data_IF_024069321313
#
_entry.id   IF_024069321313
#
_cell.length_a   1.000
_cell.length_b   1.000
_cell.length_c   1.000
_cell.angle_alpha   90.00
_cell.angle_beta   90.00
_cell.angle_gamma   90.00
#
_symmetry.space_group_name_H-M   'P 1'
#
loop_
_entity.id
_entity.type
_entity.pdbx_description
1 polymer ?
#
# COMPACT_ATOMS: atom_id res chain seq x y z
N UNK A 1 15.67 -19.51 44.37
CA UNK A 1 15.61 -19.28 42.92
C UNK A 1 17.14 -20.29 42.24
N UNK A 2 16.78 -21.26 41.80
CA UNK A 2 17.81 -22.18 40.84
C UNK A 2 17.83 -21.11 39.67
N UNK A 3 19.10 -20.43 39.33
CA UNK A 3 19.69 -19.75 38.17
C UNK A 3 20.05 -21.37 36.98
N UNK A 4 18.91 -21.34 36.21
CA UNK A 4 19.73 -22.26 35.38
C UNK A 4 21.11 -21.83 34.40
N UNK A 5 21.71 -22.57 34.45
CA UNK A 5 22.86 -22.41 33.91
C UNK A 5 22.83 -23.64 32.42
N UNK A 6 22.50 -22.86 31.53
CA UNK A 6 22.63 -23.43 30.35
C UNK A 6 23.85 -23.59 29.83
N UNK A 7 24.13 -25.16 29.86
CA UNK A 7 25.51 -25.44 29.34
C UNK A 7 26.18 -24.78 28.43
N UNK A 8 27.64 -24.46 28.45
CA UNK A 8 28.25 -23.79 27.05
C UNK A 8 28.15 -24.46 25.63
N UNK A 9 27.37 -24.26 24.89
CA UNK A 9 26.68 -24.94 23.64
C UNK A 9 28.43 -25.74 23.07
N UNK A 10 28.29 -27.11 22.62
CA UNK A 10 29.38 -27.82 22.05
C UNK A 10 29.56 -27.19 21.10
N UNK A 11 30.75 -27.69 20.73
CA UNK A 11 31.63 -27.12 19.16
C UNK A 11 30.27 -27.58 17.61
N UNK A 12 29.42 -28.72 18.15
CA UNK A 12 28.85 -29.11 17.04
C UNK A 12 27.56 -28.19 17.39
N UNK A 13 26.85 -27.70 18.32
CA UNK A 13 25.94 -26.92 18.68
C UNK A 13 26.34 -25.23 18.14
N UNK A 14 27.72 -25.20 18.18
CA UNK A 14 28.10 -23.57 17.69
C UNK A 14 27.85 -23.80 16.17
N UNK A 15 28.55 -24.85 16.05
CA UNK A 15 28.56 -25.03 13.62
C UNK A 15 27.58 -25.09 13.15
N UNK A 16 26.30 -25.70 14.09
CA UNK A 16 24.85 -25.57 13.33
C UNK A 16 24.26 -24.03 14.03
N UNK A 17 24.79 -23.35 14.94
CA UNK A 17 24.00 -21.75 14.86
C UNK A 17 24.65 -21.15 13.81
N UNK A 18 25.85 -21.51 13.63
CA UNK A 18 27.00 -20.64 12.51
C UNK A 18 26.64 -21.15 10.90
N UNK A 19 26.25 -22.20 10.74
CA UNK A 19 25.49 -22.77 9.70
C UNK A 19 24.22 -22.05 9.39
N UNK A 20 23.15 -22.27 10.45
CA UNK A 20 21.60 -21.50 10.06
C UNK A 20 21.93 -19.70 10.20
N UNK A 21 22.94 -19.32 11.06
CA UNK A 21 23.10 -17.80 10.49
C UNK A 21 23.36 -17.67 8.99
N UNK A 22 24.36 -18.40 8.54
CA UNK A 22 24.83 -18.15 7.35
C UNK A 22 23.65 -18.61 6.12
N UNK A 23 23.16 -19.51 6.07
CA UNK A 23 21.57 -20.09 5.51
C UNK A 23 20.45 -18.77 5.91
N UNK A 24 20.52 -18.39 6.78
CA UNK A 24 19.51 -16.70 7.21
C UNK A 24 19.94 -15.91 6.00
N UNK A 25 21.49 -15.45 6.28
CA UNK A 25 21.97 -14.29 5.64
C UNK A 25 22.00 -14.44 3.95
N UNK A 26 22.31 -15.68 3.88
CA UNK A 26 22.15 -16.11 2.32
C UNK A 26 20.95 -15.82 1.29
N UNK A 27 20.04 -16.53 2.35
CA UNK A 27 18.48 -16.51 2.01
C UNK A 27 18.12 -14.71 1.74
N UNK A 28 18.63 -14.02 2.72
CA UNK A 28 18.36 -12.61 3.24
C UNK A 28 18.81 -11.91 1.68
N UNK A 29 20.29 -12.04 1.79
CA UNK A 29 20.92 -11.23 0.32
C UNK A 29 20.26 -11.32 -0.99
N UNK A 30 19.64 -12.98 -0.95
CA UNK A 30 19.01 -13.61 -2.23
C UNK A 30 17.79 -13.05 -2.67
N UNK A 31 17.43 -12.69 -1.23
CA UNK A 31 15.81 -11.69 -1.37
C UNK A 31 16.36 -10.44 -2.03
N UNK A 32 17.10 -9.82 -1.16
CA UNK A 32 17.52 -8.61 -1.28
C UNK A 32 18.04 -8.03 -2.67
N UNK A 33 18.85 -8.90 -3.24
CA UNK A 33 19.38 -9.03 -4.85
C UNK A 33 18.40 -9.13 -6.14
N UNK A 34 17.18 -10.38 -5.73
CA UNK A 34 15.96 -10.41 -6.73
C UNK A 34 14.89 -8.85 -6.12
N UNK A 35 15.22 -8.49 -5.12
CA UNK A 35 14.22 -7.19 -5.37
C UNK A 35 14.84 -5.79 -5.75
N UNK A 36 15.54 -5.97 -5.81
CA UNK A 36 16.76 -4.94 -6.39
C UNK A 36 16.86 -4.94 -7.71
N UNK A 37 16.81 -6.39 -8.61
CA UNK A 37 16.55 -6.65 -10.05
C UNK A 37 15.29 -6.39 -10.32
N UNK A 38 14.12 -6.00 -9.69
CA UNK A 38 13.12 -5.80 -10.09
C UNK A 38 12.38 -4.26 -10.87
N UNK A 39 12.97 -3.57 -10.78
CA UNK A 39 12.98 -2.40 -11.38
C UNK A 39 13.81 -2.27 -13.00
N UNK A 40 14.88 -3.07 -13.00
CA UNK A 40 16.00 -3.55 -14.11
C UNK A 40 14.68 -4.35 -14.94
N UNK A 41 14.00 -5.19 -14.29
CA UNK A 41 13.21 -6.78 -15.19
C UNK A 41 11.90 -6.03 -15.26
N UNK A 42 11.51 -5.02 -14.86
CA UNK A 42 10.25 -4.12 -15.53
C UNK A 42 11.09 -3.12 -16.90
N UNK A 43 11.95 -2.37 -16.59
CA UNK A 43 12.41 -1.98 -17.52
C UNK A 43 13.06 -2.36 -18.93
N UNK A 44 13.63 -3.78 -18.43
CA UNK A 44 13.45 -4.68 -19.85
C UNK A 44 12.33 -5.33 -20.31
N UNK A 45 10.71 -5.72 -19.40
CA UNK A 45 9.89 -5.88 -19.95
C UNK A 45 8.90 -5.12 -20.50
N UNK A 46 8.66 -3.86 -19.85
CA UNK A 46 8.03 -2.82 -20.22
C UNK A 46 8.97 -1.66 -20.50
N UNK A 47 9.22 -1.22 -21.33
CA UNK A 47 9.79 0.46 -21.59
C UNK A 47 9.13 1.49 -20.81
N UNK A 48 10.17 2.09 -20.01
CA UNK A 48 9.56 2.96 -18.61
C UNK A 48 8.97 3.66 -19.38
N UNK A 49 8.28 4.56 -21.21
CA UNK A 49 7.80 4.58 -21.92
C UNK A 49 6.41 4.55 -21.65
N UNK A 50 5.86 3.45 -21.61
CA UNK A 50 5.34 2.45 -21.35
C UNK A 50 4.13 2.63 -19.95
N UNK A 51 4.89 3.12 -18.65
CA UNK A 51 4.33 2.98 -17.61
C UNK A 51 3.08 4.27 -17.76
N UNK A 52 1.88 4.00 -17.45
CA UNK A 52 0.56 4.89 -17.46
C UNK A 52 0.95 6.33 -16.27
N UNK A 53 1.61 5.65 -15.05
CA UNK A 53 1.53 6.05 -13.86
C UNK A 53 0.49 6.61 -13.37
N UNK A 54 0.32 7.90 -12.94
CA UNK A 54 -0.26 8.60 -11.72
C UNK A 54 -1.22 7.65 -10.46
N UNK A 55 -1.82 6.40 -10.78
CA UNK A 55 -2.64 5.98 -9.79
C UNK A 55 -2.23 4.18 -10.16
N UNK A 56 -1.79 3.65 -9.52
CA UNK A 56 -1.49 2.34 -8.93
C UNK A 56 -2.57 1.06 -8.56
N UNK A 57 -2.85 -0.15 -9.00
CA UNK A 57 -3.36 -0.98 -8.69
C UNK A 57 -3.29 -1.93 -8.31
N UNK A 58 -2.44 -2.71 -6.62
CA UNK A 58 -2.09 -3.45 -6.35
C UNK A 58 -2.93 -4.66 -5.98
N UNK A 59 -3.66 -5.39 -7.11
CA UNK A 59 -4.82 -6.59 -7.12
C UNK A 59 -3.76 -7.89 -8.04
N UNK A 60 -4.33 -9.06 -7.35
CA UNK A 60 -4.13 -10.49 -8.40
C UNK A 60 -5.67 -10.66 -8.89
N UNK A 61 -6.23 -10.07 -8.82
CA UNK A 61 -8.24 -9.76 -8.88
C UNK A 61 -8.43 -9.54 -10.05
N UNK A 62 -8.43 -10.10 -11.35
CA UNK A 62 -8.65 -9.58 -12.25
C UNK A 62 -10.62 -8.77 -12.44
N UNK A 63 -11.17 -9.35 -11.66
CA UNK A 63 -12.34 -8.62 -11.33
C UNK A 63 -12.60 -7.33 -10.90
N UNK A 64 -11.46 -6.99 -10.25
CA UNK A 64 -11.02 -5.46 -9.60
C UNK A 64 -10.55 -4.98 -10.99
N UNK A 65 -9.32 -4.85 -11.30
CA UNK A 65 -8.85 -4.66 -12.51
C UNK A 65 -9.69 -4.33 -13.77
N UNK A 66 -10.75 -4.53 -14.08
CA UNK A 66 -11.32 -3.67 -15.63
C UNK A 66 -12.06 -2.52 -14.56
N UNK A 67 -12.81 -2.57 -13.14
CA UNK A 67 -13.59 -1.87 -12.85
C UNK A 67 -12.98 -0.30 -12.30
N UNK A 68 -11.70 -0.53 -11.70
CA UNK A 68 -10.53 0.05 -11.27
C UNK A 68 -10.30 1.14 -12.50
N UNK A 69 -9.57 0.27 -13.40
CA UNK A 69 -9.27 0.78 -14.75
C UNK A 69 -9.54 1.79 -15.27
N UNK A 70 -11.25 0.91 -15.76
CA UNK A 70 -11.99 2.22 -16.31
C UNK A 70 -12.79 3.62 -15.52
N UNK A 71 -12.68 3.35 -14.28
CA UNK A 71 -13.35 4.20 -13.19
C UNK A 71 -11.78 5.34 -13.35
N UNK A 72 -10.74 5.16 -13.39
CA UNK A 72 -9.59 5.63 -12.74
C UNK A 72 -9.15 6.43 -14.33
N UNK A 73 -9.35 5.72 -15.34
CA UNK A 73 -9.13 6.51 -16.69
C UNK A 73 -10.25 7.26 -17.02
N UNK A 74 -11.60 7.01 -16.51
CA UNK A 74 -12.86 8.07 -16.52
C UNK A 74 -12.18 9.52 -15.93
N UNK A 75 -11.73 9.58 -14.74
CA UNK A 75 -11.10 10.78 -14.28
C UNK A 75 -10.25 11.59 -14.76
N UNK A 76 -9.17 10.75 -15.96
CA UNK A 76 -8.65 11.18 -16.88
C UNK A 76 -6.69 10.91 -15.99
N UNK A 77 -6.87 9.67 -15.26
CA UNK A 77 -5.59 9.41 -14.86
C UNK A 77 -5.20 8.14 -15.37
N UNK A 78 -3.66 7.81 -15.54
CA UNK A 78 -3.12 6.42 -15.59
C UNK A 78 -3.15 5.66 -14.95
N UNK A 79 -2.58 4.56 -14.82
CA UNK A 79 -3.69 3.07 -13.77
C UNK A 79 -2.83 1.93 -14.45
N UNK A 80 -1.60 1.69 -13.88
CA UNK A 80 -0.74 0.68 -13.85
C UNK A 80 -1.15 -0.49 -12.39
N UNK A 81 -0.82 -1.63 -12.81
CA UNK A 81 -1.60 -2.58 -12.07
C UNK A 81 -0.58 -4.03 -11.91
N UNK A 82 0.39 -3.45 -10.68
CA UNK A 82 1.49 -4.58 -10.20
C UNK A 82 0.22 -6.01 -9.73
N UNK A 83 0.79 -7.02 -9.03
CA UNK A 83 -0.07 -7.72 -8.69
C UNK A 83 0.67 -8.15 -7.58
N UNK A 84 2.06 -7.98 -7.09
CA UNK A 84 2.82 -8.01 -6.03
C UNK A 84 3.32 -6.48 -5.44
N UNK A 85 3.07 -6.55 -3.76
CA UNK A 85 3.87 -5.60 -2.97
C UNK A 85 5.53 -5.31 -3.80
N UNK A 86 5.85 -6.17 -4.01
CA UNK A 86 7.30 -5.55 -4.98
C UNK A 86 7.47 -5.45 -6.46
N UNK A 87 6.66 -5.62 -7.01
CA UNK A 87 5.94 -4.96 -8.79
C UNK A 87 6.02 -3.76 -8.19
N UNK A 88 4.91 -3.47 -7.27
CA UNK A 88 4.54 -1.90 -7.18
C UNK A 88 5.40 -0.90 -6.32
N UNK A 89 6.46 -1.59 -5.68
CA UNK A 89 7.80 -1.03 -4.98
C UNK A 89 8.34 -0.61 -5.93
N UNK A 90 8.65 -1.68 -7.17
CA UNK A 90 9.35 -1.12 -8.14
C UNK A 90 9.32 -0.32 -9.26
N UNK A 91 8.15 0.14 -9.45
CA UNK A 91 7.24 0.60 -10.33
C UNK A 91 7.37 2.01 -9.80
N UNK A 92 7.11 2.04 -8.00
CA UNK A 92 7.26 3.34 -7.46
C UNK A 92 8.84 3.86 -7.77
N UNK A 93 9.71 3.04 -8.15
CA UNK A 93 11.07 3.91 -8.12
C UNK A 93 11.35 4.37 -9.63
N UNK A 94 9.91 3.73 -10.55
CA UNK A 94 10.30 4.24 -12.09
C UNK A 94 9.89 5.28 -12.60
N UNK A 95 8.45 5.27 -12.04
CA UNK A 95 7.23 6.06 -12.79
C UNK A 95 7.01 7.37 -10.84
N UNK A 96 6.18 8.35 -11.54
CA UNK A 96 5.70 9.05 -10.37
C UNK A 96 4.42 8.30 -10.65
N UNK A 97 3.64 8.19 -9.15
CA UNK A 97 2.85 7.75 -8.94
C UNK A 97 2.41 8.63 -7.88
N UNK A 98 0.62 9.25 -7.89
CA UNK A 98 0.33 9.96 -6.64
C UNK A 98 -0.88 8.96 -5.38
N UNK A 99 -1.11 7.89 -5.99
CA UNK A 99 -2.12 7.15 -5.19
C UNK A 99 -2.06 6.26 -5.31
N UNK A 100 -2.05 5.06 -4.40
CA UNK A 100 -2.47 3.52 -4.31
C UNK A 100 -3.95 2.66 -4.21
N UNK A 101 -3.95 2.28 -5.11
CA UNK A 101 -5.26 1.19 -4.77
C UNK A 101 -4.55 -0.20 -3.93
N UNK A 102 -4.48 -0.53 -3.16
CA UNK A 102 -4.23 -1.90 -2.68
C UNK A 102 -5.24 -3.24 -1.93
N UNK A 103 -5.13 -3.46 -2.74
CA UNK A 103 -6.49 -5.04 -2.24
C UNK A 103 -5.81 -5.36 -0.86
N UNK A 104 -6.16 -5.32 -0.30
CA UNK A 104 -5.65 -6.21 1.21
C UNK A 104 -6.40 -7.37 1.97
N UNK A 105 -7.92 -7.74 0.81
CA UNK A 105 -8.54 -8.83 1.22
C UNK A 105 -7.75 -10.22 1.15
N UNK A 106 -6.93 -10.65 0.45
CA UNK A 106 -6.16 -11.66 0.52
C UNK A 106 -4.73 -11.87 1.35
N UNK A 107 -4.20 -11.00 0.85
CA UNK A 107 -2.73 -10.67 1.52
C UNK A 107 -2.69 -9.25 2.19
N UNK A 108 -1.62 -9.01 3.23
CA UNK A 108 -0.97 -8.37 3.97
C UNK A 108 -0.14 -7.62 3.13
N UNK A 109 -0.05 -6.47 3.18
CA UNK A 109 0.84 -5.52 2.07
C UNK A 109 1.55 -4.75 2.73
N UNK A 110 1.93 -4.64 4.17
CA UNK A 110 2.12 -4.33 5.24
C UNK A 110 3.80 -3.55 4.66
N UNK A 111 4.22 -4.36 3.85
CA UNK A 111 5.68 -3.91 3.11
C UNK A 111 5.47 -2.60 2.66
N UNK A 112 4.36 -2.59 1.66
CA UNK A 112 4.19 -1.55 0.70
C UNK A 112 3.75 -0.35 1.53
N UNK A 113 3.32 -0.46 2.55
CA UNK A 113 2.72 0.39 3.88
C UNK A 113 3.93 1.46 3.95
N UNK A 114 5.02 0.59 5.02
CA UNK A 114 6.09 0.93 4.83
C UNK A 114 7.13 1.31 4.26
N UNK A 115 7.19 1.11 3.19
CA UNK A 115 7.84 1.82 2.02
C UNK A 115 7.32 3.21 1.83
N UNK A 116 6.52 3.26 1.25
CA UNK A 116 5.31 4.84 0.90
C UNK A 116 5.49 5.78 1.92
N UNK A 117 5.18 5.00 3.74
CA UNK A 117 5.70 6.29 4.78
C UNK A 117 6.65 6.53 4.58
N UNK A 118 7.80 5.71 4.38
CA UNK A 118 9.41 5.89 4.34
C UNK A 118 10.17 6.98 3.50
N UNK A 119 9.68 6.31 1.96
CA UNK A 119 10.39 6.89 1.07
C UNK A 119 9.50 7.68 0.49
N UNK A 120 8.39 7.85 0.05
CA UNK A 120 7.56 8.30 -0.93
C UNK A 120 5.70 8.90 -0.05
N UNK A 121 5.97 9.44 1.56
CA UNK A 121 4.50 10.01 1.78
C UNK A 121 3.69 10.84 1.41
N UNK A 122 3.95 11.23 0.25
CA UNK A 122 3.08 12.12 -0.76
C UNK A 122 1.89 11.25 -1.20
N UNK A 123 2.18 10.00 -1.58
CA UNK A 123 1.71 9.08 -1.99
C UNK A 123 0.49 8.30 -1.02
N UNK A 124 -0.75 8.67 -1.84
CA UNK A 124 -1.70 8.42 -0.88
C UNK A 124 -1.89 6.74 -0.85
N UNK A 125 -2.52 6.19 -0.22
CA UNK A 125 -2.92 4.78 -0.25
C UNK A 125 -4.80 4.41 0.04
N UNK A 126 -5.45 3.86 -0.90
CA UNK A 126 -6.56 3.46 -0.50
C UNK A 126 -6.79 1.65 -0.16
N UNK A 127 -7.41 1.58 0.69
CA UNK A 127 -7.12 -0.20 0.47
C UNK A 127 -8.98 -0.86 0.62
N UNK A 128 -8.87 -1.64 -0.39
CA UNK A 128 -9.34 -2.49 -0.23
C UNK A 128 -9.31 -3.39 0.52
N UNK A 129 -10.52 -3.43 1.99
CA UNK A 129 -10.63 -4.59 2.98
C UNK A 129 -11.56 -5.11 3.62
N UNK A 130 -11.56 -6.50 3.98
CA UNK A 130 -12.57 -7.38 3.60
C UNK A 130 -13.82 -6.77 5.17
N UNK A 131 -13.28 -6.01 6.05
CA UNK A 131 -13.97 -5.69 7.00
C UNK A 131 -13.95 -4.55 7.52
N UNK A 132 -14.69 -3.71 8.96
CA UNK A 132 -14.39 -2.73 9.39
C UNK A 132 -12.98 -2.62 10.38
N UNK A 133 -12.99 -3.83 10.31
CA UNK A 133 -11.93 -4.37 11.68
C UNK A 133 -10.43 -3.86 10.96
N UNK A 134 -10.20 -4.87 9.60
CA UNK A 134 -9.54 -4.33 8.82
C UNK A 134 -9.04 -3.16 8.18
N UNK A 135 -10.17 -2.54 7.96
CA UNK A 135 -10.42 -0.71 7.77
C UNK A 135 -9.56 0.30 8.81
N UNK A 136 -10.11 -0.17 9.95
CA UNK A 136 -9.09 0.43 11.27
C UNK A 136 -7.85 0.06 11.14
N UNK A 137 -7.39 -1.15 10.99
CA UNK A 137 -5.70 -1.25 10.85
C UNK A 137 -4.99 -1.02 9.60
N UNK A 138 -5.41 -0.55 8.54
CA UNK A 138 -5.06 0.10 7.22
C UNK A 138 -5.15 1.57 7.72
N UNK A 139 -5.84 2.42 8.19
CA UNK A 139 -6.17 3.45 8.98
C UNK A 139 -4.99 4.11 9.53
N UNK A 140 -5.11 3.06 10.71
CA UNK A 140 -3.87 3.40 11.48
C UNK A 140 -2.24 3.34 10.68
N UNK A 141 -2.24 2.31 9.94
CA UNK A 141 -1.13 2.18 8.98
C UNK A 141 -0.51 3.34 8.52
N UNK A 142 -1.49 4.35 7.63
CA UNK A 142 -1.25 5.57 7.31
C UNK A 142 -2.21 5.53 5.78
N UNK A 143 -2.98 4.50 5.46
CA UNK A 143 -4.02 4.88 4.54
C UNK A 143 -4.87 5.57 4.56
N UNK A 144 -5.02 6.68 3.50
CA UNK A 144 -5.78 7.60 3.19
C UNK A 144 -7.51 7.55 3.18
N UNK A 145 -7.95 6.37 2.83
CA UNK A 145 -9.51 5.85 3.23
C UNK A 145 -8.88 4.39 2.91
N UNK A 146 -10.53 3.67 3.06
CA UNK A 146 -10.57 2.48 2.74
C UNK A 146 -11.52 1.72 2.29
N UNK A 147 -12.09 1.06 1.91
CA UNK A 147 -12.95 0.35 0.65
C UNK A 147 -13.59 -1.09 1.20
N UNK A 148 -14.75 -1.10 1.09
CA UNK A 148 -15.13 -2.45 2.26
C UNK A 148 -15.77 -3.43 1.34
N UNK A 149 -14.91 -4.50 1.05
CA UNK A 149 -15.22 -5.24 -0.08
C UNK A 149 -14.53 -5.27 -1.27
N UNK A 150 -14.60 -6.36 -2.51
CA UNK A 150 -14.29 -5.98 -3.91
C UNK A 150 -15.56 -5.45 -4.14
N UNK A 151 -17.03 -6.06 -3.99
CA UNK A 151 -18.08 -5.07 -4.66
C UNK A 151 -18.37 -3.73 -4.03
N UNK A 152 -17.05 -2.76 -3.57
CA UNK A 152 -17.36 -1.70 -3.14
C UNK A 152 -18.07 -0.63 -3.87
N UNK A 153 -18.57 0.44 -3.33
CA UNK A 153 -19.18 1.29 -4.57
C UNK A 153 -18.06 2.20 -5.27
N UNK A 154 -17.99 2.40 -6.76
CA UNK A 154 -17.61 2.87 -7.92
C UNK A 154 -17.33 4.83 -7.28
N UNK A 155 -18.26 4.98 -6.96
CA UNK A 155 -18.46 6.35 -6.53
C UNK A 155 -17.78 6.82 -5.51
N UNK A 156 -17.30 5.85 -4.14
CA UNK A 156 -16.51 6.13 -3.22
C UNK A 156 -15.15 6.10 -3.54
N UNK A 157 -14.76 4.88 -4.34
CA UNK A 157 -13.61 5.22 -5.05
C UNK A 157 -13.19 6.71 -5.91
N UNK A 158 -14.14 6.94 -6.61
CA UNK A 158 -14.05 8.36 -7.06
C UNK A 158 -14.05 9.12 -6.44
N UNK A 159 -14.37 9.63 -5.34
CA UNK A 159 -14.99 10.14 -4.26
C UNK A 159 -12.85 10.62 -3.81
N UNK A 160 -12.55 9.20 -3.33
CA UNK A 160 -11.51 9.20 -2.74
C UNK A 160 -10.20 10.30 -3.87
N UNK A 161 -10.62 9.51 -5.26
CA UNK A 161 -9.58 10.33 -6.11
C UNK A 161 -9.56 11.51 -6.29
N UNK A 162 -11.06 12.06 -6.76
CA UNK A 162 -10.69 13.40 -6.38
C UNK A 162 -10.53 14.36 -5.85
N UNK A 163 -11.21 13.72 -3.97
CA UNK A 163 -10.59 14.28 -3.19
C UNK A 163 -8.96 14.45 -2.86
N UNK A 164 -7.98 13.24 -3.05
CA UNK A 164 -6.98 13.24 -3.05
C UNK A 164 -6.00 13.65 -4.33
N UNK A 165 -6.36 13.69 -5.02
CA UNK A 165 -5.38 13.95 -6.51
C UNK A 165 -5.81 15.46 -6.86
N UNK A 166 -7.32 15.56 -7.14
CA UNK A 166 -7.70 16.56 -7.87
C UNK A 166 -7.61 18.35 -6.82
N UNK A 167 -8.25 17.87 -5.58
CA UNK A 167 -8.47 19.03 -4.80
C UNK A 167 -6.94 19.06 -3.57
N UNK A 168 -6.51 17.61 -3.27
CA UNK A 168 -5.15 17.60 -2.27
C UNK A 168 -5.84 17.88 -1.20
N UNK A 169 -7.02 17.48 -0.48
CA UNK A 169 -8.03 17.40 0.55
C UNK A 169 -6.96 16.29 1.83
N UNK A 170 -6.95 16.50 2.69
CA UNK A 170 -7.40 15.46 3.80
C UNK A 170 -8.38 14.97 4.04
N UNK A 171 -8.26 13.38 4.11
CA UNK A 171 -9.56 12.49 4.03
C UNK A 171 -10.79 13.19 5.24
N UNK A 172 -11.47 13.48 4.99
CA UNK A 172 -12.56 13.54 6.23
C UNK A 172 -12.97 12.67 7.22
N UNK A 173 -13.62 12.61 8.07
CA UNK A 173 -14.07 11.73 8.70
C UNK A 173 -14.98 10.21 8.31
N UNK A 174 -15.96 11.00 7.08
CA UNK A 174 -16.52 9.95 6.72
C UNK A 174 -15.60 8.73 5.71
N UNK A 175 -14.79 9.41 4.95
CA UNK A 175 -13.65 8.61 4.37
C UNK A 175 -12.58 7.96 5.15
N UNK A 176 -12.18 8.67 6.37
CA UNK A 176 -11.44 7.76 7.26
C UNK A 176 -12.47 6.63 7.89
N UNK A 177 -13.48 6.78 7.48
CA UNK A 177 -14.40 5.50 8.24
C UNK A 177 -14.68 4.83 7.16
N UNK A 178 -14.49 4.69 5.71
CA UNK A 178 -15.20 3.92 4.92
C UNK A 178 -16.77 4.16 4.46
N UNK A 179 -17.11 5.32 4.52
CA UNK A 179 -18.27 5.84 4.73
C UNK A 179 -18.11 6.37 3.11
N UNK A 180 -19.60 6.83 3.16
CA UNK A 180 -19.83 7.45 1.33
C UNK A 180 -20.01 8.97 1.57
N UNK A 181 -19.13 9.65 1.12
CA UNK A 181 -19.22 11.56 0.89
C UNK A 181 -20.91 11.67 1.03
N UNK A 182 -21.73 12.72 2.03
CA UNK A 182 -22.75 13.11 1.76
C UNK A 182 -22.38 14.88 1.66
N UNK A 183 -21.01 14.97 1.18
CA UNK A 183 -20.92 16.18 1.43
C UNK A 183 -20.98 17.55 2.29
N UNK A 184 -21.32 16.97 3.22
CA UNK A 184 -21.37 17.42 5.03
C UNK A 184 -20.25 18.70 5.09
N UNK A 185 -19.21 18.99 4.66
CA UNK A 185 -18.22 19.56 4.73
C UNK A 185 -18.11 20.55 3.98
N UNK A 186 -19.22 20.66 2.75
CA UNK A 186 -19.65 21.60 1.96
C UNK A 186 -20.65 22.41 2.50
N UNK A 187 -21.63 22.16 2.99
CA UNK A 187 -22.14 22.70 3.90
C UNK A 187 -21.93 24.04 5.19
N UNK A 188 -21.42 22.92 5.84
CA UNK A 188 -20.17 23.97 7.24
C UNK A 188 -19.43 24.32 7.04
N UNK A 189 -18.92 24.64 5.76
CA UNK A 189 -17.21 25.43 5.90
C UNK A 189 -16.49 25.20 7.28
N UNK A 190 -15.75 23.66 7.62
CA UNK A 190 -14.77 23.37 8.40
C UNK A 190 -13.62 23.36 7.80
N UNK A 191 -12.60 24.11 7.66
CA UNK A 191 -11.26 24.30 7.21
C UNK A 191 -10.25 23.22 7.71
N UNK A 192 -9.06 23.39 7.52
CA UNK A 192 -7.67 22.33 8.23
C UNK A 192 -7.49 22.90 9.72
N UNK A 193 -8.30 24.15 9.96
CA UNK A 193 -8.43 24.52 11.58
C UNK A 193 -8.98 24.04 12.48
N UNK A 194 -10.31 23.49 12.05
CA UNK A 194 -11.41 23.25 12.81
C UNK A 194 -10.51 21.30 13.18
N UNK A 195 -9.82 20.77 12.43
CA UNK A 195 -9.54 19.52 12.95
C UNK A 195 -8.47 19.42 13.70
N UNK A 196 -7.60 20.58 14.33
CA UNK A 196 -6.74 20.55 15.00
C UNK A 196 -6.94 20.26 16.66
N UNK A 197 -8.26 20.79 16.91
CA UNK A 197 -8.81 20.75 18.36
C UNK A 197 -8.96 19.48 18.54
N UNK A 198 -8.94 18.59 17.74
CA UNK A 198 -9.81 17.09 18.17
C UNK A 198 -8.84 16.07 18.60
N UNK A 199 -7.17 16.82 18.28
CA UNK A 199 -6.49 15.48 19.21
C UNK A 199 -6.14 15.99 20.65
#
# INVERSE_FOLDING_TARGET
>A
MKKFFKPLPDLEERLDQVNERVRRARRTLDWRTREARIPLDIQEDFGISELEGDVMLVSRDGSVHDKVRNLVRSEGYGCDIPERSSEAIGLLKLGKYQMIIADYTRRSRGRLFEYVRRYQPHVKIVSIVRNNHEGRQVMRAGSYSYLLGRGFDPEQLRTCIISALKLKHRACWLLTNGERCNRSCVDDFQSDEDFAEIE
#
